data_IF_697906610926
#
_entry.id   IF_697906610926
#
_cell.length_a   1.000
_cell.length_b   1.000
_cell.length_c   1.000
_cell.angle_alpha   90.00
_cell.angle_beta   90.00
_cell.angle_gamma   90.00
#
_symmetry.space_group_name_H-M   'P 1'
#
loop_
_entity.id
_entity.type
_entity.pdbx_description
1 polymer ?
#
# COMPACT_ATOMS: atom_id res chain seq x y z
N UNK A 1 -8.05 23.26 -9.05
CA UNK A 1 -7.73 22.46 -7.58
C UNK A 1 -6.61 21.94 -8.31
N UNK A 2 -5.29 21.68 -7.48
CA UNK A 2 -4.33 20.94 -7.16
C UNK A 2 -3.75 19.74 -6.44
N UNK A 3 -3.37 19.04 -6.63
CA UNK A 3 -3.23 18.11 -6.11
C UNK A 3 -2.02 17.01 -6.55
N UNK A 4 -1.52 15.92 -5.95
CA UNK A 4 -0.33 14.95 -5.95
C UNK A 4 -0.77 13.64 -5.90
N UNK A 5 -0.23 13.23 -7.03
CA UNK A 5 -0.29 12.16 -7.85
C UNK A 5 0.64 10.90 -7.41
N UNK A 6 0.26 9.87 -7.04
CA UNK A 6 1.41 9.03 -6.62
C UNK A 6 1.97 8.28 -8.56
N UNK A 7 3.24 8.20 -8.83
CA UNK A 7 4.43 7.98 -9.84
C UNK A 7 4.54 6.46 -9.32
N UNK A 8 4.69 6.20 -7.94
CA UNK A 8 5.19 5.03 -7.34
C UNK A 8 4.53 4.14 -6.59
N UNK A 9 4.00 2.88 -7.14
CA UNK A 9 3.25 1.96 -6.86
C UNK A 9 4.20 0.86 -6.26
N UNK A 10 4.76 0.78 -4.65
CA UNK A 10 5.51 0.09 -4.37
C UNK A 10 4.76 0.01 -3.08
N UNK A 11 4.83 -1.35 -2.35
CA UNK A 11 3.98 -1.46 -0.55
C UNK A 11 4.93 -1.06 0.24
N UNK A 12 4.42 -0.31 1.59
CA UNK A 12 5.31 0.67 2.31
C UNK A 12 5.49 -0.76 3.49
N UNK A 13 6.88 -1.20 4.08
CA UNK A 13 6.65 -2.11 5.07
C UNK A 13 6.17 -2.05 6.37
N UNK A 14 5.36 -1.88 6.75
CA UNK A 14 4.14 -1.51 8.06
C UNK A 14 4.70 -1.99 9.14
N UNK A 15 6.10 -2.98 9.44
CA UNK A 15 6.49 -3.37 10.33
C UNK A 15 6.91 -2.59 10.88
N UNK A 16 7.75 -0.97 10.36
CA UNK A 16 8.78 -0.18 10.65
C UNK A 16 7.39 1.01 11.04
N UNK A 17 6.09 1.05 11.16
CA UNK A 17 5.07 1.93 11.58
C UNK A 17 4.88 1.81 13.01
N UNK A 18 5.30 2.55 13.76
CA UNK A 18 4.35 3.14 14.85
C UNK A 18 2.83 3.26 14.43
N UNK A 19 1.85 2.71 14.59
CA UNK A 19 0.71 2.96 14.25
C UNK A 19 0.03 3.80 15.27
N UNK A 20 0.86 3.97 16.89
CA UNK A 20 0.39 5.39 17.41
C UNK A 20 0.75 6.38 17.91
N UNK A 21 1.70 6.53 16.26
CA UNK A 21 1.85 7.99 16.13
C UNK A 21 1.16 8.72 15.06
N UNK A 22 0.45 7.87 14.40
CA UNK A 22 -0.52 8.09 13.20
C UNK A 22 -1.89 8.01 13.73
N UNK A 23 -2.58 9.13 12.90
CA UNK A 23 -3.90 9.74 12.82
C UNK A 23 -4.87 8.54 11.54
N UNK A 24 -5.80 8.44 12.11
CA UNK A 24 -7.07 7.51 11.56
C UNK A 24 -6.93 7.97 9.87
N UNK A 25 -6.76 9.24 10.09
CA UNK A 25 -6.43 10.11 7.80
C UNK A 25 -5.27 9.29 7.36
N UNK A 26 -4.33 9.58 8.14
CA UNK A 26 -2.88 8.66 7.43
C UNK A 26 -3.18 7.51 7.60
N UNK A 27 -3.50 6.44 8.61
CA UNK A 27 -3.67 4.92 8.60
C UNK A 27 -5.02 4.73 7.11
N UNK A 28 -6.06 5.25 6.86
CA UNK A 28 -6.76 5.14 5.85
C UNK A 28 -6.20 5.27 4.47
N UNK A 29 -5.28 6.40 4.63
CA UNK A 29 -4.39 6.87 3.17
C UNK A 29 -3.74 5.58 2.83
N UNK A 30 -2.68 5.18 4.18
CA UNK A 30 -1.91 4.24 3.78
C UNK A 30 -2.81 2.67 3.18
N UNK A 31 -3.64 2.43 3.71
CA UNK A 31 -4.38 1.37 3.31
C UNK A 31 -5.10 1.44 1.78
N UNK A 32 -5.81 2.69 1.61
CA UNK A 32 -6.03 2.57 0.32
C UNK A 32 -5.13 2.76 -0.73
N UNK A 33 -3.86 3.43 -0.40
CA UNK A 33 -2.29 3.64 -1.31
C UNK A 33 -2.24 2.22 -1.46
N UNK A 34 -2.31 1.11 -0.64
CA UNK A 34 -1.77 -0.37 -0.67
C UNK A 34 -2.37 -1.10 -1.30
N UNK A 35 -3.91 -1.29 -1.44
CA UNK A 35 -4.96 -1.37 -2.39
C UNK A 35 -4.29 -0.80 -3.70
N UNK A 36 -4.84 0.30 -4.14
CA UNK A 36 -4.14 0.99 -5.58
C UNK A 36 -2.55 0.14 -5.53
N UNK A 37 -2.03 0.01 -5.23
CA UNK A 37 -0.45 -0.91 -5.31
C UNK A 37 -0.98 -2.31 -5.77
N UNK A 38 -1.85 -2.62 -4.97
CA UNK A 38 -2.76 -4.13 -5.63
C UNK A 38 -3.02 -3.97 -7.03
N UNK A 39 -3.95 -3.19 -7.54
CA UNK A 39 -4.71 -2.75 -8.54
C UNK A 39 -4.15 -2.99 -9.64
N UNK A 40 -2.60 -2.17 -9.41
CA UNK A 40 -2.02 -1.30 -10.36
C UNK A 40 -0.84 -2.90 -10.91
N UNK A 41 -0.06 -3.02 -9.41
CA UNK A 41 0.62 -4.43 -10.12
C UNK A 41 0.49 -5.71 -10.29
N UNK A 42 -0.66 -6.22 -9.35
CA UNK A 42 -1.55 -7.56 -9.03
C UNK A 42 -1.29 -8.30 -10.87
N UNK A 43 -2.22 -6.75 -11.77
CA UNK A 43 -1.81 -8.02 -12.99
C UNK A 43 -0.56 -8.34 -13.51
N UNK A 44 0.58 -7.65 -13.39
CA UNK A 44 2.31 -7.85 -14.19
C UNK A 44 3.14 -8.74 -13.53
N UNK A 45 2.00 -9.05 -12.19
CA UNK A 45 3.25 -10.18 -11.49
C UNK A 45 1.99 -11.72 -10.83
N UNK A 46 3.14 -12.87 -11.21
CA UNK A 46 2.06 -13.95 -10.69
C UNK A 46 2.83 -14.84 -9.60
N UNK A 47 2.71 -16.01 -9.49
CA UNK A 47 3.28 -17.44 -8.14
C UNK A 47 3.87 -16.82 -7.23
N UNK A 48 4.84 -17.02 -6.62
CA UNK A 48 5.42 -16.73 -5.23
C UNK A 48 5.30 -15.05 -5.48
N UNK A 49 5.52 -13.80 -6.21
CA UNK A 49 5.58 -12.38 -6.07
C UNK A 49 4.47 -12.14 -6.35
N UNK A 50 3.00 -12.19 -6.60
CA UNK A 50 1.85 -12.25 -6.08
C UNK A 50 1.27 -12.54 -4.87
N UNK A 51 1.30 -13.69 -4.17
CA UNK A 51 1.39 -13.85 -2.96
C UNK A 51 2.01 -13.46 -1.98
N UNK A 52 3.44 -12.91 -2.10
CA UNK A 52 4.02 -11.74 -1.69
C UNK A 52 3.60 -10.57 -1.17
N UNK A 53 2.96 -9.70 -2.52
CA UNK A 53 2.26 -8.52 -3.14
C UNK A 53 1.46 -8.42 -1.98
N UNK A 54 0.11 -9.79 -2.11
CA UNK A 54 -1.07 -9.50 -1.28
C UNK A 54 -0.80 -9.87 0.53
N UNK A 55 0.53 -10.41 0.60
CA UNK A 55 1.04 -10.17 2.07
C UNK A 55 1.37 -8.62 2.70
N UNK A 56 2.11 -8.09 1.61
CA UNK A 56 2.83 -6.69 2.11
C UNK A 56 1.68 -5.74 1.79
N UNK A 57 0.18 -5.88 1.54
CA UNK A 57 -0.90 -4.79 1.38
C UNK A 57 -1.88 -4.84 2.00
N UNK A 58 -1.66 -5.59 3.33
CA UNK A 58 -2.23 -6.32 4.14
C UNK A 58 -2.74 -4.74 5.20
N UNK A 59 -4.41 -5.00 5.53
CA UNK A 59 -4.61 -3.03 6.00
C UNK A 59 -3.76 -3.51 7.53
N UNK A 60 -3.40 -2.13 8.03
CA UNK A 60 -2.82 -1.74 9.17
C UNK A 60 -4.10 -1.03 10.11
#
# INVERSE_FOLDING_TARGET
LYEFENLTFVPFDTRLIDKSLMTDVELNWLNEYHKEVFEKIAPHVNGTTLTWLKNAIEPI
#
